data_IF_648488327571
#
_entry.id   IF_648488327571
#
_cell.length_a   1.000
_cell.length_b   1.000
_cell.length_c   1.000
_cell.angle_alpha   90.00
_cell.angle_beta   90.00
_cell.angle_gamma   90.00
#
_symmetry.space_group_name_H-M   'P 1'
#
loop_
_entity.id
_entity.type
_entity.pdbx_description
1 polymer ?
#
# COMPACT_ATOMS: atom_id res chain seq x y z
N UNK A 1 -0.92 -5.22 -8.54
CA UNK A 1 -1.86 -4.20 -8.56
C UNK A 1 -1.28 -3.11 -8.53
N UNK A 2 -1.69 -2.14 -9.08
CA UNK A 2 -1.47 -0.47 -9.50
C UNK A 2 -2.78 0.41 -9.32
N UNK A 3 -2.16 1.36 -8.64
CA UNK A 3 -3.15 2.40 -7.95
C UNK A 3 -2.43 4.02 -7.53
N UNK A 4 -3.73 4.52 -8.30
CA UNK A 4 -2.91 5.94 -8.83
C UNK A 4 -4.04 6.67 -7.64
N UNK A 5 -3.35 7.99 -7.14
CA UNK A 5 -4.05 9.00 -6.65
C UNK A 5 -3.60 10.10 -6.83
N UNK A 6 -4.33 10.81 -8.04
CA UNK A 6 -3.70 12.71 -8.61
C UNK A 6 -2.25 11.74 -8.89
N UNK A 7 -1.10 12.19 -8.46
CA UNK A 7 -0.01 11.75 -9.32
C UNK A 7 0.56 10.82 -8.40
N UNK A 8 0.06 10.63 -7.53
CA UNK A 8 0.81 9.74 -6.38
C UNK A 8 0.25 8.18 -6.80
N UNK A 9 1.57 7.33 -6.87
CA UNK A 9 1.02 6.02 -7.11
C UNK A 9 1.60 4.82 -6.56
N UNK A 10 1.10 3.33 -6.63
CA UNK A 10 1.76 2.36 -5.84
C UNK A 10 1.67 1.35 -6.65
N UNK A 11 2.48 0.34 -6.44
CA UNK A 11 2.89 -0.93 -7.68
C UNK A 11 2.98 -2.09 -6.44
N UNK A 12 1.86 -2.85 -6.06
CA UNK A 12 2.40 -3.79 -5.57
C UNK A 12 2.57 -5.28 -6.30
N UNK A 13 3.12 -6.40 -5.80
CA UNK A 13 2.96 -7.65 -6.08
C UNK A 13 2.62 -8.45 -5.10
N UNK A 14 1.65 -9.02 -5.13
CA UNK A 14 0.71 -9.77 -4.20
C UNK A 14 0.71 -11.05 -4.41
N UNK A 15 0.73 -11.92 -3.43
CA UNK A 15 0.14 -13.30 -2.92
C UNK A 15 -1.26 -13.07 -3.67
N UNK A 16 -2.03 -14.51 -4.38
CA UNK A 16 -3.34 -14.00 -4.76
C UNK A 16 -3.70 -15.05 -4.15
N UNK A 17 -3.73 -15.97 -2.95
CA UNK A 17 -4.61 -16.54 -1.71
C UNK A 17 -4.89 -15.75 -0.37
N UNK A 18 -3.54 -15.21 -0.06
CA UNK A 18 -3.13 -14.92 1.46
C UNK A 18 -3.58 -12.80 1.12
N UNK A 19 -3.29 -12.76 0.01
CA UNK A 19 -3.10 -10.78 -0.08
C UNK A 19 -1.93 -10.45 0.21
N UNK A 20 -0.60 -11.66 0.62
CA UNK A 20 0.43 -11.21 1.20
C UNK A 20 1.13 -10.54 0.60
N UNK A 21 1.43 -9.09 0.72
CA UNK A 21 3.08 -8.01 0.46
C UNK A 21 4.25 -8.79 -0.35
N UNK A 22 4.40 -9.26 -1.40
CA UNK A 22 5.90 -9.91 -1.63
C UNK A 22 6.36 -8.65 -2.10
N UNK A 23 6.05 -7.31 -2.77
CA UNK A 23 6.90 -6.34 -3.12
C UNK A 23 5.88 -4.93 -3.42
N UNK A 24 6.56 -3.79 -3.33
CA UNK A 24 6.00 -2.56 -3.35
C UNK A 24 7.08 -1.53 -4.33
N UNK A 25 6.07 -0.46 -4.87
CA UNK A 25 7.13 0.57 -5.33
C UNK A 25 5.96 2.00 -5.82
N UNK A 26 6.27 2.88 -5.01
CA UNK A 26 5.91 4.20 -5.40
C UNK A 26 6.81 5.14 -6.38
N UNK A 27 5.69 6.27 -6.73
CA UNK A 27 6.61 6.97 -7.89
C UNK A 27 7.56 8.02 -7.10
N UNK A 28 7.98 7.93 -5.46
CA UNK A 28 8.50 9.18 -5.03
C UNK A 28 9.92 8.61 -5.16
N UNK A 29 10.95 10.10 -5.18
CA UNK A 29 12.57 10.31 -5.03
C UNK A 29 12.98 9.72 -4.13
N UNK A 30 12.03 9.91 -2.81
CA UNK A 30 13.02 9.99 -1.45
C UNK A 30 12.97 8.84 -0.90
N UNK A 31 14.73 8.17 -0.96
CA UNK A 31 14.81 7.06 -0.25
C UNK A 31 14.38 6.76 1.06
N UNK A 32 14.08 8.02 2.07
CA UNK A 32 13.29 7.82 3.03
C UNK A 32 11.99 6.91 3.54
N UNK A 33 10.97 7.69 2.19
CA UNK A 33 9.64 7.15 1.48
C UNK A 33 9.59 6.09 1.03
N UNK A 34 10.57 5.65 0.46
CA UNK A 34 10.45 4.28 -0.36
C UNK A 34 11.03 3.71 0.33
N UNK A 35 12.16 3.54 1.39
CA UNK A 35 12.29 2.44 2.83
C UNK A 35 11.26 2.72 3.24
N UNK A 36 10.68 3.55 3.95
CA UNK A 36 9.56 2.98 5.01
C UNK A 36 8.56 2.37 4.27
N UNK A 37 7.96 3.05 3.13
CA UNK A 37 6.76 2.05 2.33
C UNK A 37 7.31 0.42 2.15
N UNK A 38 8.44 0.11 1.97
CA UNK A 38 8.88 -0.91 1.72
C UNK A 38 8.81 -1.83 3.23
N UNK A 39 9.31 -1.20 4.00
CA UNK A 39 9.41 -2.04 5.22
C UNK A 39 8.04 -2.51 6.01
N UNK A 40 7.03 -1.21 5.98
CA UNK A 40 5.61 -1.29 6.33
C UNK A 40 4.91 -2.56 5.78
N UNK A 41 5.17 -2.26 4.08
CA UNK A 41 4.24 -3.12 3.47
C UNK A 41 4.66 -4.44 3.65
N UNK A 42 5.86 -4.81 3.07
CA UNK A 42 6.23 -6.10 2.48
C UNK A 42 5.99 -6.78 3.72
N UNK A 43 5.19 -8.10 3.52
CA UNK A 43 5.17 -9.18 4.44
C UNK A 43 3.62 -8.83 5.30
N UNK A 44 3.03 -7.73 5.05
CA UNK A 44 1.79 -7.40 5.37
C UNK A 44 0.81 -8.07 4.16
N UNK A 45 -0.46 -8.40 4.84
CA UNK A 45 -1.73 -8.82 3.86
C UNK A 45 -2.71 -7.33 3.53
N UNK A 46 -2.61 -6.94 2.39
CA UNK A 46 -3.50 -6.26 1.90
C UNK A 46 -4.91 -6.87 2.03
N UNK A 47 -5.12 -7.93 2.32
CA UNK A 47 -6.12 -8.44 2.90
C UNK A 47 -6.97 -8.30 3.84
N UNK A 48 -5.94 -8.55 4.95
CA UNK A 48 -6.80 -8.58 6.76
C UNK A 48 -6.11 -7.39 7.18
N UNK A 49 -4.50 -7.06 6.89
CA UNK A 49 -4.06 -5.79 6.97
C UNK A 49 -4.32 -4.54 7.28
N UNK A 50 -5.30 -4.70 6.53
CA UNK A 50 -5.28 -2.64 6.34
C UNK A 50 -5.71 -1.75 7.27
N UNK A 51 -6.56 -2.08 8.40
CA UNK A 51 -6.49 -1.36 9.66
C UNK A 51 -5.15 -0.88 9.91
N UNK A 52 -4.15 -1.74 10.59
CA UNK A 52 -3.17 -1.97 11.21
C UNK A 52 -2.26 -0.87 10.34
N UNK A 53 -2.40 -1.14 8.37
CA UNK A 53 -1.03 -0.71 7.71
C UNK A 53 -1.89 1.04 8.08
N UNK A 54 -3.14 1.33 8.19
CA UNK A 54 -3.59 2.42 7.75
C UNK A 54 -3.17 3.54 9.22
N UNK A 55 -3.22 2.58 10.19
CA UNK A 55 -2.84 3.39 11.76
C UNK A 55 -1.47 3.60 11.68
N UNK A 56 -0.93 2.58 11.06
CA UNK A 56 0.69 2.91 11.34
C UNK A 56 0.96 4.25 10.03
N UNK A 57 0.47 4.27 9.03
CA UNK A 57 0.89 5.25 8.22
C UNK A 57 0.49 6.51 9.01
N UNK A 58 -0.83 6.83 9.37
CA UNK A 58 -0.98 7.57 10.55
C UNK A 58 -0.26 8.57 11.29
N UNK A 59 0.03 7.45 11.87
CA UNK A 59 1.39 7.38 13.52
C UNK A 59 2.62 7.69 12.89
N UNK A 60 3.38 7.52 11.78
CA UNK A 60 4.57 7.52 11.56
C UNK A 60 5.05 8.37 10.13
N UNK A 61 4.59 8.70 9.57
CA UNK A 61 4.29 9.23 7.78
C UNK A 61 3.77 10.64 7.63
N UNK A 62 4.57 10.98 8.39
CA UNK A 62 3.98 12.68 8.41
C UNK A 62 4.51 13.38 6.98
N UNK A 63 3.79 13.21 5.71
CA UNK A 63 4.05 13.48 4.62
C UNK A 63 2.98 14.63 3.84
N UNK A 64 2.96 15.47 3.01
CA UNK A 64 2.02 15.75 2.15
C UNK A 64 1.58 14.47 1.44
N UNK A 65 2.50 13.69 0.75
CA UNK A 65 1.54 11.88 0.76
C UNK A 65 0.78 11.31 1.81
N UNK A 66 1.12 11.40 2.82
CA UNK A 66 0.31 10.85 3.47
C UNK A 66 -0.97 10.15 3.16
N UNK A 67 -2.34 11.15 2.76
CA UNK A 67 -3.62 11.16 2.55
C UNK A 67 -3.64 10.00 1.35
N UNK A 68 -2.93 10.15 0.06
CA UNK A 68 -2.60 9.67 -1.65
C UNK A 68 -2.31 8.62 -0.91
N UNK A 69 -0.92 8.15 -0.34
CA UNK A 69 -0.89 6.75 0.24
C UNK A 69 -1.84 5.80 0.73
N UNK A 70 -2.71 6.31 1.69
CA UNK A 70 -3.26 5.63 2.17
C UNK A 70 -4.85 5.19 1.07
N UNK A 71 -4.78 6.31 0.54
CA UNK A 71 -6.08 6.49 -0.58
C UNK A 71 -5.75 5.20 -1.65
N UNK A 72 -4.26 5.08 -1.56
CA UNK A 72 -3.95 4.21 -2.63
C UNK A 72 -3.81 2.82 -2.07
N UNK A 73 -3.53 3.02 -0.76
CA UNK A 73 -3.76 1.37 -0.39
C UNK A 73 -5.28 0.88 -0.56
N UNK A 74 -5.77 1.69 0.32
CA UNK A 74 -7.78 1.35 0.11
C UNK A 74 -8.09 0.84 -1.43
N UNK A 75 -7.53 1.38 -2.31
CA UNK A 75 -7.67 1.05 -3.38
C UNK A 75 -7.13 -0.10 -4.04
N UNK A 76 -5.89 -0.30 -3.71
CA UNK A 76 -5.23 -1.92 -3.57
C UNK A 76 -6.18 -2.84 -3.06
N UNK A 77 -6.67 -2.66 -1.81
CA UNK A 77 -7.30 -3.90 -1.37
C UNK A 77 -8.65 -3.87 -2.44
N UNK A 78 -9.04 -2.76 -2.17
CA UNK A 78 -10.54 -2.62 -3.29
C UNK A 78 -10.20 -4.21 -4.48
N UNK A 79 -9.30 -3.23 -5.25
CA UNK A 79 -9.02 -4.18 -6.54
C UNK A 79 -8.59 -6.06 -6.10
N UNK A 80 -7.46 -5.86 -5.00
CA UNK A 80 -7.52 -7.28 -4.92
C UNK A 80 -8.47 -8.42 -4.35
N UNK A 81 -9.78 -7.41 -3.53
CA UNK A 81 -11.06 -7.94 -3.13
C UNK A 81 -12.42 -8.19 -4.41
N UNK A 82 -12.04 -7.59 -5.25
CA UNK A 82 -12.57 -7.99 -6.68
C UNK A 82 -12.12 -8.35 -7.94
N UNK A 83 -11.10 -8.90 -7.96
CA UNK A 83 -10.03 -9.89 -8.33
C UNK A 83 -10.38 -11.44 -7.65
N UNK A 84 -10.15 -11.59 -6.61
CA UNK A 84 -10.09 -12.59 -5.81
C UNK A 84 -11.16 -13.00 -4.56
N UNK A 85 -11.61 -11.52 -4.73
CA UNK A 85 -12.87 -11.81 -3.35
C UNK A 85 -14.44 -11.89 -3.73
N UNK A 86 -14.88 -13.15 -2.84
CA UNK A 86 -15.96 -13.83 -3.23
C UNK A 86 -16.53 -13.87 -2.09
#
# INVERSE_FOLDING_TARGET
IYTLHGEFYISLVVEKESGKILDIECNTILAVTRNFVADLFIGKSIKTDLEELEKTIKERYFALTQKPLIACMKDAHNRYMMVTGK
#
